data_IF_903751283166
#
_entry.id   IF_903751283166
#
_cell.length_a   1.000
_cell.length_b   1.000
_cell.length_c   1.000
_cell.angle_alpha   90.00
_cell.angle_beta   90.00
_cell.angle_gamma   90.00
#
_symmetry.space_group_name_H-M   'P 1'
#
loop_
_entity.id
_entity.type
_entity.pdbx_description
1 polymer ?
#
# COMPACT_ATOMS: atom_id res chain seq x y z
N UNK A 1 7.23 0.79 -8.08
CA UNK A 1 5.99 -0.66 -7.37
C UNK A 1 5.20 -0.68 -8.91
N UNK A 2 4.82 -1.80 -8.90
CA UNK A 2 3.61 -2.45 -9.78
C UNK A 2 2.69 -3.26 -9.66
N UNK A 3 1.20 -3.05 -10.05
CA UNK A 3 0.09 -3.89 -9.55
C UNK A 3 0.91 -5.49 -9.53
N UNK A 4 0.31 -6.35 -7.97
CA UNK A 4 0.78 -7.25 -7.75
C UNK A 4 2.25 -7.51 -7.44
N UNK A 5 3.34 -6.29 -7.01
CA UNK A 5 4.55 -6.57 -6.33
C UNK A 5 3.97 -6.70 -4.76
N UNK A 6 4.82 -7.67 -4.12
CA UNK A 6 4.94 -7.89 -3.05
C UNK A 6 5.78 -6.72 -2.25
N UNK A 7 5.05 -6.33 -0.91
CA UNK A 7 5.44 -4.63 -0.48
C UNK A 7 5.45 -4.99 1.02
N UNK A 8 6.37 -4.14 1.66
CA UNK A 8 6.04 -4.25 3.14
C UNK A 8 6.05 -2.20 3.36
N UNK A 9 5.00 -1.94 4.13
CA UNK A 9 4.13 -1.01 4.46
C UNK A 9 4.48 -0.67 5.66
N UNK A 10 4.33 0.68 5.96
CA UNK A 10 4.98 1.43 7.56
C UNK A 10 3.71 2.08 8.36
N UNK A 11 2.89 1.22 9.33
CA UNK A 11 1.56 2.04 9.76
C UNK A 11 2.23 2.95 10.80
N UNK A 12 2.19 3.88 11.47
CA UNK A 12 2.14 4.92 11.89
C UNK A 12 2.48 3.92 13.73
N UNK A 13 3.20 3.95 14.52
CA UNK A 13 3.60 3.13 15.51
C UNK A 13 3.19 1.60 15.36
N UNK A 14 3.38 1.33 14.69
CA UNK A 14 2.92 -0.15 14.67
C UNK A 14 4.26 -0.92 13.79
N UNK A 15 4.63 -2.45 13.96
CA UNK A 15 4.88 -3.35 13.06
C UNK A 15 4.85 -2.98 11.75
N UNK A 16 5.93 -3.27 10.58
CA UNK A 16 5.94 -3.08 9.36
C UNK A 16 4.99 -4.48 9.06
N UNK A 17 3.97 -3.72 8.02
CA UNK A 17 3.32 -4.99 7.74
C UNK A 17 3.56 -5.69 6.25
N UNK A 18 3.90 -6.83 5.76
CA UNK A 18 3.73 -7.60 4.13
C UNK A 18 2.33 -7.41 3.39
N UNK A 19 2.59 -7.30 2.35
CA UNK A 19 1.12 -6.81 1.65
C UNK A 19 1.91 -7.14 0.12
N UNK A 20 0.50 -6.64 -0.99
CA UNK A 20 0.61 -6.59 -2.48
C UNK A 20 -0.80 -5.69 -2.66
N UNK A 21 0.59 -5.21 -3.55
CA UNK A 21 -0.02 -3.88 -4.46
C UNK A 21 -1.72 -4.05 -5.31
N UNK A 22 -2.51 -3.94 -4.98
CA UNK A 22 -3.59 -4.13 -6.02
C UNK A 22 -4.47 -2.83 -6.91
N UNK A 23 -3.49 -1.45 -6.57
CA UNK A 23 -4.09 -0.48 -7.63
C UNK A 23 -3.09 0.68 -7.13
N UNK A 24 -2.55 1.24 -8.59
CA UNK A 24 -1.70 2.63 -8.35
C UNK A 24 -2.55 3.66 -8.80
N UNK A 25 -2.63 5.03 -8.29
CA UNK A 25 -3.60 5.81 -8.99
C UNK A 25 -2.27 7.34 -8.94
N UNK A 26 -2.48 7.96 -9.80
CA UNK A 26 -1.48 9.59 -9.63
C UNK A 26 -2.18 10.52 -8.59
N UNK A 27 -1.90 10.89 -7.58
CA UNK A 27 -2.03 11.78 -6.86
C UNK A 27 -1.70 13.13 -6.99
N UNK A 28 -2.36 14.42 -6.63
CA UNK A 28 -1.58 15.38 -6.84
C UNK A 28 -0.07 15.78 -6.63
N UNK A 29 0.25 15.28 -5.48
CA UNK A 29 1.45 15.46 -4.80
C UNK A 29 2.67 14.34 -4.60
N UNK A 30 1.98 13.44 -5.61
CA UNK A 30 2.53 11.76 -5.55
C UNK A 30 1.99 10.64 -5.77
N UNK A 31 1.98 9.30 -5.52
CA UNK A 31 1.03 8.11 -6.04
C UNK A 31 0.50 7.25 -4.77
N UNK A 32 -0.26 7.23 -4.90
CA UNK A 32 -1.50 6.13 -3.89
C UNK A 32 -1.22 4.89 -4.45
N UNK A 33 -1.32 4.01 -3.38
CA UNK A 33 -0.93 2.61 -3.59
C UNK A 33 -2.31 1.96 -2.32
N UNK A 34 -2.87 1.30 -3.48
CA UNK A 34 -3.62 0.10 -2.47
C UNK A 34 -3.29 -0.83 -2.28
N UNK A 35 -2.78 -1.48 -0.92
CA UNK A 35 -2.19 -2.36 -0.31
C UNK A 35 -2.81 -3.75 0.30
N UNK A 36 -3.18 -4.48 -0.32
CA UNK A 36 -4.02 -5.85 0.49
C UNK A 36 -2.73 -5.82 1.34
N UNK A 37 -3.22 -6.25 2.57
CA UNK A 37 -2.50 -6.38 4.16
C UNK A 37 -3.27 -8.13 4.57
N UNK A 38 -2.57 -9.05 5.20
CA UNK A 38 -3.11 -10.04 5.81
C UNK A 38 -4.52 -10.13 6.84
N UNK A 39 -4.87 -8.65 7.19
CA UNK A 39 -6.18 -8.45 8.25
C UNK A 39 -6.86 -7.93 7.35
N UNK A 40 -6.54 -7.34 6.26
CA UNK A 40 -7.26 -6.31 5.35
C UNK A 40 -7.44 -6.74 4.16
N UNK A 41 -8.07 -8.08 3.35
CA UNK A 41 -7.61 -8.31 1.99
C UNK A 41 -8.41 -7.37 1.07
N UNK A 42 -9.11 -6.38 1.10
CA UNK A 42 -9.39 -5.27 0.74
C UNK A 42 -8.67 -4.51 0.03
N UNK A 43 -7.96 -4.36 1.38
CA UNK A 43 -6.49 -3.42 0.77
C UNK A 43 -6.96 -1.75 1.53
N UNK A 44 -5.94 -1.14 1.97
CA UNK A 44 -6.06 -0.05 2.61
C UNK A 44 -5.50 0.87 1.56
N UNK A 45 -5.25 2.48 1.37
CA UNK A 45 -4.53 3.12 0.63
C UNK A 45 -3.62 3.69 1.36
N UNK A 46 -2.48 3.70 0.98
CA UNK A 46 -0.73 4.57 1.37
C UNK A 46 -0.42 5.11 0.83
N UNK A 47 -0.34 6.77 0.94
CA UNK A 47 0.52 8.05 -0.09
C UNK A 47 1.90 7.34 0.16
N UNK A 48 2.28 7.76 -1.06
CA UNK A 48 3.95 7.80 -1.21
C UNK A 48 4.11 9.35 -1.40
N UNK A 49 5.06 10.22 -1.16
CA UNK A 49 5.27 11.38 -2.20
C UNK A 49 6.07 11.56 -3.18
#
# INVERSE_FOLDING_TARGET
MQVNDRVTVKTDGGPRRSGVVLAIESFSEGTMYLVSLEDYPLGIWFFNE
#
